data_IF_373844262659
#
_entry.id   IF_373844262659
#
_cell.length_a   1.000
_cell.length_b   1.000
_cell.length_c   1.000
_cell.angle_alpha   90.00
_cell.angle_beta   90.00
_cell.angle_gamma   90.00
#
_symmetry.space_group_name_H-M   'P 1'
#
loop_
_entity.id
_entity.type
_entity.pdbx_description
1 polymer ?
#
# COMPACT_ATOMS: atom_id res chain seq x y z
N UNK A 1 -13.00 -10.59 -49.45
CA UNK A 1 -12.58 -9.62 -48.81
C UNK A 1 -12.71 -9.92 -47.19
N UNK A 2 -13.23 -11.01 -46.53
CA UNK A 2 -13.22 -11.53 -45.01
C UNK A 2 -12.00 -11.59 -44.39
N UNK A 3 -11.51 -12.36 -45.34
CA UNK A 3 -10.06 -12.90 -44.90
C UNK A 3 -8.83 -11.95 -44.01
N UNK A 4 -8.74 -10.50 -44.58
CA UNK A 4 -8.00 -9.80 -44.40
C UNK A 4 -8.36 -8.80 -42.94
N UNK A 5 -9.56 -8.82 -43.13
CA UNK A 5 -10.35 -7.69 -41.87
C UNK A 5 -10.04 -9.08 -40.69
N UNK A 6 -10.38 -9.92 -40.50
CA UNK A 6 -10.28 -11.15 -39.15
C UNK A 6 -8.33 -10.92 -38.88
N UNK A 7 -7.58 -10.78 -39.64
CA UNK A 7 -6.10 -11.41 -39.13
C UNK A 7 -5.70 -9.73 -38.62
N UNK A 8 -6.32 -8.92 -39.44
CA UNK A 8 -6.14 -7.63 -38.83
C UNK A 8 -6.76 -6.96 -37.51
N UNK A 9 -7.78 -7.71 -37.17
CA UNK A 9 -8.69 -7.41 -35.47
C UNK A 9 -7.52 -8.57 -34.67
N UNK A 10 -7.36 -9.80 -35.33
CA UNK A 10 -6.20 -10.55 -34.53
C UNK A 10 -5.27 -9.92 -33.70
N UNK A 11 -4.49 -9.47 -34.52
CA UNK A 11 -3.34 -8.52 -34.34
C UNK A 11 -3.80 -7.37 -33.42
N UNK A 12 -4.85 -6.64 -33.80
CA UNK A 12 -5.07 -5.66 -33.06
C UNK A 12 -5.12 -6.09 -31.26
N UNK A 13 -6.03 -6.83 -30.97
CA UNK A 13 -6.70 -7.99 -30.22
C UNK A 13 -5.02 -8.20 -29.44
N UNK A 14 -4.67 -9.23 -30.25
CA UNK A 14 -3.22 -9.59 -29.40
C UNK A 14 -1.92 -8.89 -29.08
N UNK A 15 -1.90 -7.67 -29.57
CA UNK A 15 -1.00 -6.43 -29.68
C UNK A 15 -2.04 -5.37 -28.32
N UNK A 16 -2.74 -5.39 -27.80
CA UNK A 16 -3.39 -5.03 -26.58
C UNK A 16 -3.52 -5.76 -25.71
N UNK A 17 -3.73 -7.19 -25.46
CA UNK A 17 -3.64 -8.39 -24.69
C UNK A 17 -1.76 -8.32 -24.08
N UNK A 18 -0.98 -7.67 -25.35
CA UNK A 18 0.46 -8.08 -24.59
C UNK A 18 0.60 -6.35 -24.02
N UNK A 19 0.60 -4.99 -24.50
CA UNK A 19 0.29 -4.34 -23.26
C UNK A 19 -0.30 -4.32 -22.02
N UNK A 20 -1.70 -4.70 -21.79
CA UNK A 20 -2.38 -5.35 -20.82
C UNK A 20 -1.47 -6.03 -19.86
N UNK A 21 -0.60 -7.54 -20.21
CA UNK A 21 0.12 -7.41 -19.63
C UNK A 21 1.21 -7.46 -19.33
N UNK A 22 1.96 -6.42 -20.00
CA UNK A 22 3.34 -5.95 -19.48
C UNK A 22 2.79 -4.57 -18.53
N UNK A 23 1.93 -4.19 -18.59
CA UNK A 23 1.04 -2.92 -17.39
C UNK A 23 0.85 -4.04 -16.20
N UNK A 24 0.24 -5.20 -16.15
CA UNK A 24 0.30 -5.70 -15.21
C UNK A 24 1.64 -6.37 -14.43
N UNK A 25 2.64 -7.01 -15.21
CA UNK A 25 3.69 -7.31 -15.05
C UNK A 25 4.63 -5.86 -14.28
N UNK A 26 4.38 -5.20 -15.14
CA UNK A 26 5.01 -3.62 -13.41
C UNK A 26 4.10 -3.27 -12.79
N UNK A 27 2.53 -3.56 -12.67
CA UNK A 27 2.58 -3.30 -11.38
C UNK A 27 2.27 -4.34 -10.01
N UNK A 28 3.18 -5.31 -10.86
CA UNK A 28 3.11 -6.50 -9.80
C UNK A 28 4.88 -6.19 -9.11
N UNK A 29 5.44 -5.78 -10.36
CA UNK A 29 6.71 -5.88 -9.70
C UNK A 29 6.79 -4.25 -9.11
N UNK A 30 5.98 -3.46 -9.05
CA UNK A 30 6.15 -2.35 -8.32
C UNK A 30 5.52 -2.35 -6.88
N UNK A 31 4.74 -3.20 -6.64
CA UNK A 31 3.75 -3.96 -5.27
C UNK A 31 4.92 -4.76 -4.67
N UNK A 32 5.86 -5.40 -5.38
CA UNK A 32 6.68 -5.92 -4.58
C UNK A 32 7.78 -4.80 -4.01
N UNK A 33 8.47 -4.30 -5.03
CA UNK A 33 9.26 -3.05 -4.36
C UNK A 33 8.89 -2.16 -3.19
N UNK A 34 7.25 -1.35 -3.40
CA UNK A 34 6.70 -1.17 -2.37
C UNK A 34 6.63 -1.36 -0.98
N UNK A 35 6.18 -2.82 -1.08
CA UNK A 35 6.64 -3.75 0.12
C UNK A 35 7.47 -3.99 0.57
N UNK A 36 8.83 -4.32 -0.24
CA UNK A 36 10.00 -4.83 0.46
C UNK A 36 10.54 -3.10 1.24
N UNK A 37 10.42 -1.74 0.41
CA UNK A 37 10.59 -0.41 1.24
C UNK A 37 9.82 0.42 2.54
N UNK A 38 8.73 -0.40 2.21
CA UNK A 38 8.20 -0.06 3.23
C UNK A 38 7.88 -1.48 4.83
N UNK A 39 8.36 -2.68 4.54
CA UNK A 39 9.31 -3.39 5.68
C UNK A 39 9.90 -3.03 5.81
N UNK A 40 11.12 -2.48 5.29
CA UNK A 40 12.49 -2.57 5.60
C UNK A 40 12.50 -0.91 6.60
N UNK A 41 11.13 0.34 5.84
CA UNK A 41 11.34 1.49 6.75
C UNK A 41 10.60 1.11 8.20
N UNK A 42 9.92 0.25 8.34
CA UNK A 42 8.88 -0.31 9.34
C UNK A 42 10.25 -0.88 10.13
N UNK A 43 10.81 -1.52 9.72
CA UNK A 43 12.17 -2.35 10.54
C UNK A 43 13.08 -1.87 11.10
N UNK A 44 13.58 -0.64 10.38
CA UNK A 44 14.72 0.07 10.89
C UNK A 44 14.04 1.43 12.01
N UNK A 45 12.55 1.87 11.71
CA UNK A 45 12.21 2.41 12.84
C UNK A 45 11.70 1.82 14.14
N UNK A 46 11.47 0.64 13.93
CA UNK A 46 10.77 -0.10 14.90
C UNK A 46 12.32 -0.13 15.96
N UNK A 47 13.32 -0.73 14.96
CA UNK A 47 14.48 -0.41 16.13
C UNK A 47 15.03 0.20 16.45
N UNK A 48 14.82 1.42 15.92
CA UNK A 48 15.18 3.17 16.50
C UNK A 48 14.53 3.41 18.15
N UNK A 49 13.12 2.82 17.51
CA UNK A 49 12.23 2.97 19.01
C UNK A 49 11.98 1.57 19.88
N UNK A 50 12.96 0.78 19.96
CA UNK A 50 13.43 -0.22 20.76
C UNK A 50 12.10 -1.27 20.89
N UNK A 51 11.43 -1.78 19.95
CA UNK A 51 10.63 -2.43 19.83
C UNK A 51 11.26 -3.96 19.44
N UNK A 52 10.46 -4.97 20.33
CA UNK A 52 10.97 -6.21 20.34
C UNK A 52 10.87 -7.02 19.06
N UNK A 53 9.47 -6.76 18.68
CA UNK A 53 9.56 -7.26 17.50
C UNK A 53 9.78 -6.85 16.04
N UNK A 54 11.07 -6.67 15.76
CA UNK A 54 11.84 -6.08 14.90
C UNK A 54 11.59 -6.47 13.44
N UNK A 55 11.35 -8.15 13.32
CA UNK A 55 11.41 -8.87 12.41
C UNK A 55 9.66 -9.03 11.74
N UNK A 56 8.82 -8.64 12.86
CA UNK A 56 7.13 -8.36 12.13
C UNK A 56 6.89 -7.71 10.84
N UNK A 57 7.73 -6.83 10.77
CA UNK A 57 7.70 -5.79 9.66
C UNK A 57 7.34 -6.60 8.64
N UNK A 58 8.11 -7.87 8.22
CA UNK A 58 7.55 -8.98 7.32
C UNK A 58 6.64 -9.36 7.03
N UNK A 59 5.38 -9.50 7.83
CA UNK A 59 4.22 -10.33 7.77
C UNK A 59 3.15 -9.49 7.59
N UNK A 60 3.16 -9.78 6.43
CA UNK A 60 1.44 -8.79 6.07
C UNK A 60 0.27 -8.75 6.66
N UNK A 61 -0.19 -7.36 6.78
CA UNK A 61 -1.11 -6.92 7.46
C UNK A 61 -0.54 -6.27 9.23
N UNK A 62 -0.08 -7.61 9.71
CA UNK A 62 0.80 -6.96 11.03
C UNK A 62 1.52 -5.40 10.53
N UNK A 63 2.39 -5.39 10.11
CA UNK A 63 3.46 -4.25 9.41
C UNK A 63 2.24 -2.95 9.03
N UNK A 64 1.20 -3.27 8.92
CA UNK A 64 0.47 -1.51 9.49
C UNK A 64 0.03 -1.52 10.97
N UNK A 65 -0.32 -2.50 11.68
CA UNK A 65 -0.19 -2.55 12.72
C UNK A 65 0.73 -1.75 13.87
N UNK A 66 1.99 -2.15 13.27
CA UNK A 66 3.32 -2.16 13.35
C UNK A 66 3.46 -0.28 13.09
N UNK A 67 3.15 0.49 12.02
CA UNK A 67 3.24 1.30 11.37
C UNK A 67 2.30 2.31 12.14
N UNK A 68 1.68 1.96 12.59
CA UNK A 68 -0.01 2.39 13.85
C UNK A 68 1.17 2.62 14.88
N UNK A 69 1.61 1.48 15.25
CA UNK A 69 2.76 1.72 16.82
C UNK A 69 3.42 2.53 16.54
N UNK A 70 4.58 3.12 15.56
CA UNK A 70 5.00 4.08 15.43
C UNK A 70 4.69 5.04 15.45
N UNK A 71 3.72 5.58 14.85
CA UNK A 71 2.37 7.00 14.42
C UNK A 71 2.13 7.54 15.92
N UNK A 72 2.20 6.08 16.93
CA UNK A 72 1.82 6.59 18.80
C UNK A 72 0.30 6.23 18.13
N UNK A 73 -0.21 5.72 17.47
CA UNK A 73 -1.83 5.10 17.84
C UNK A 73 -1.84 4.10 17.04
N UNK A 74 -1.89 3.20 18.13
CA UNK A 74 -1.86 1.55 17.96
C UNK A 74 -3.48 1.30 17.27
N UNK A 75 -4.33 1.53 17.51
CA UNK A 75 -5.76 1.62 17.36
C UNK A 75 -6.00 1.41 15.92
N UNK A 76 -5.36 3.08 15.19
CA UNK A 76 -5.38 2.90 14.23
C UNK A 76 -4.88 1.89 13.54
N UNK A 77 -3.29 1.73 13.75
CA UNK A 77 -2.39 0.68 13.29
C UNK A 77 -3.29 -1.15 13.08
N UNK A 78 -4.38 -1.15 13.83
CA UNK A 78 -4.48 -2.21 13.99
C UNK A 78 -6.41 -2.33 13.18
N UNK A 79 -6.90 -1.17 13.12
CA UNK A 79 -7.75 -1.16 12.25
C UNK A 79 -7.49 -1.13 10.77
N UNK A 80 -6.48 -0.65 10.26
CA UNK A 80 -5.84 -0.60 9.10
C UNK A 80 -5.41 -2.04 8.88
N UNK A 81 -4.67 -2.84 9.83
CA UNK A 81 -4.34 -4.36 9.21
C UNK A 81 -5.80 -5.02 9.51
N UNK A 82 -6.81 -5.00 9.88
CA UNK A 82 -8.08 -5.78 9.93
C UNK A 82 -8.37 -5.87 8.86
N UNK A 83 -8.72 -4.03 8.39
CA UNK A 83 -9.48 -3.66 7.03
C UNK A 83 -8.44 -4.45 6.16
N UNK A 84 -7.25 -4.70 5.86
CA UNK A 84 -6.52 -5.16 4.76
C UNK A 84 -6.72 -6.77 4.75
N UNK A 85 -6.80 -7.43 5.94
CA UNK A 85 -7.30 -8.52 6.39
C UNK A 85 -8.69 -9.00 5.30
N UNK A 86 -9.77 -8.17 5.44
CA UNK A 86 -11.02 -8.27 5.03
C UNK A 86 -11.03 -7.50 3.88
N UNK A 87 -10.42 -7.01 3.35
CA UNK A 87 -10.34 -6.29 1.71
C UNK A 87 -9.56 -8.01 0.80
N UNK A 88 -8.72 -8.52 1.50
CA UNK A 88 -7.66 -9.57 1.16
C UNK A 88 -8.91 -11.07 1.04
N UNK A 89 -9.80 -11.19 1.84
CA UNK A 89 -10.91 -11.87 2.13
C UNK A 89 -12.01 -11.52 0.89
N UNK A 90 -12.39 -10.07 1.10
CA UNK A 90 -13.77 -9.71 0.23
C UNK A 90 -13.43 -9.65 -1.31
N UNK A 91 -12.05 -9.63 -1.66
CA UNK A 91 -11.71 -9.39 -2.90
C UNK A 91 -11.62 -10.83 -3.71
N UNK A 92 -11.14 -11.60 -2.89
CA UNK A 92 -11.02 -13.40 -3.03
C UNK A 92 -12.38 -13.83 -3.36
N UNK A 93 -13.45 -13.98 -2.66
CA UNK A 93 -14.59 -14.60 -2.71
C UNK A 93 -15.66 -13.85 -3.72
N UNK A 94 -15.69 -12.32 -3.84
CA UNK A 94 -16.09 -11.76 -4.78
C UNK A 94 -15.72 -12.40 -5.91
N UNK A 95 -14.53 -12.32 -6.44
CA UNK A 95 -13.90 -13.15 -7.53
C UNK A 95 -14.93 -14.12 -7.52
N UNK A 96 -14.60 -15.39 -6.88
CA UNK A 96 -14.93 -16.19 -6.75
C UNK A 96 -16.66 -16.21 -7.38
N UNK A 97 -17.26 -15.90 -6.32
CA UNK A 97 -18.66 -15.54 -6.78
C UNK A 97 -19.30 -14.88 -7.61
N UNK A 98 -18.54 -14.03 -8.24
CA UNK A 98 -19.24 -12.43 -8.94
C UNK A 98 -20.16 -11.89 -7.66
N UNK A 99 -20.34 -11.86 -6.78
CA UNK A 99 -20.69 -10.92 -6.17
C UNK A 99 -20.75 -9.75 -5.87
N UNK A 100 -21.36 -8.80 -6.42
CA UNK A 100 -21.58 -7.26 -7.07
C UNK A 100 -21.40 -6.60 -4.91
N UNK A 101 -22.01 -6.99 -4.16
CA UNK A 101 -22.41 -6.88 -2.77
C UNK A 101 -21.14 -6.57 -2.03
N UNK A 102 -20.50 -7.90 -2.62
CA UNK A 102 -18.63 -8.19 -1.78
C UNK A 102 -17.69 -7.16 -2.39
N UNK A 103 -17.97 -7.01 -3.78
CA UNK A 103 -17.06 -5.57 -4.42
C UNK A 103 -17.75 -4.69 -3.89
N UNK A 104 -18.52 -3.96 -3.80
CA UNK A 104 -19.20 -2.85 -3.11
C UNK A 104 -18.32 -2.80 -1.90
N UNK A 105 -18.05 -4.02 -0.64
CA UNK A 105 -17.55 -3.88 0.49
C UNK A 105 -16.34 -3.74 0.12
N UNK A 106 -15.46 -4.45 -0.63
CA UNK A 106 -14.10 -4.36 -1.29
C UNK A 106 -13.99 -2.95 -1.30
N UNK A 107 -14.90 -2.06 -1.94
CA UNK A 107 -14.49 -0.72 -3.11
C UNK A 107 -14.04 0.04 -1.51
N UNK A 108 -15.04 0.36 -0.56
CA UNK A 108 -15.65 0.80 0.46
C UNK A 108 -14.41 0.76 1.68
N UNK A 109 -14.18 -0.63 1.92
CA UNK A 109 -12.70 -0.86 2.96
C UNK A 109 -11.24 -0.46 1.83
N UNK A 110 -11.43 0.04 1.12
CA UNK A 110 -10.10 -0.16 0.27
C UNK A 110 -9.91 2.00 0.37
N UNK A 111 -10.71 2.83 0.33
CA UNK A 111 -11.33 3.93 0.53
C UNK A 111 -11.04 4.70 1.87
N UNK A 112 -11.52 3.85 2.96
CA UNK A 112 -11.32 3.71 4.34
C UNK A 112 -10.22 3.47 4.73
N UNK A 113 -9.24 2.56 4.43
CA UNK A 113 -8.14 1.73 4.44
C UNK A 113 -7.19 2.76 3.89
N UNK A 114 -7.23 3.65 3.14
CA UNK A 114 -6.39 4.66 2.22
C UNK A 114 -6.55 5.87 3.22
N UNK A 115 -7.72 6.49 3.77
CA UNK A 115 -7.27 7.54 4.58
C UNK A 115 -6.83 6.94 5.92
N UNK A 116 -7.35 6.49 6.40
CA UNK A 116 -6.22 5.66 7.77
C UNK A 116 -4.75 5.58 7.62
N UNK A 117 -4.89 4.90 5.97
CA UNK A 117 -2.77 5.01 5.96
C UNK A 117 -2.41 6.09 5.68
N UNK A 118 -2.79 7.23 5.36
CA UNK A 118 -2.61 8.97 4.99
C UNK A 118 -2.37 9.34 6.42
N UNK A 119 -3.17 9.11 7.30
CA UNK A 119 -3.31 9.58 8.86
C UNK A 119 -2.25 9.31 9.52
N UNK A 120 -1.73 8.15 8.99
CA UNK A 120 -0.55 7.44 10.01
C UNK A 120 0.48 8.08 9.58
N UNK A 121 0.65 8.11 7.82
CA UNK A 121 1.87 8.18 7.50
C UNK A 121 2.09 10.35 7.68
N UNK A 122 1.01 10.25 7.88
CA UNK A 122 1.43 12.05 8.04
C UNK A 122 1.94 12.07 9.56
N UNK A 123 1.67 11.44 10.53
CA UNK A 123 1.96 11.41 11.53
C UNK A 123 3.59 10.79 12.09
N UNK A 124 3.80 10.28 11.04
CA UNK A 124 5.37 9.77 11.33
C UNK A 124 6.20 10.55 10.42
N UNK A 125 5.65 11.36 9.58
CA UNK A 125 6.19 12.16 8.45
C UNK A 125 6.55 13.54 9.28
N UNK A 126 5.29 13.98 10.35
CA UNK A 126 5.74 15.35 11.22
C UNK A 126 6.83 14.92 12.32
N UNK A 127 6.76 13.54 12.88
CA UNK A 127 7.66 12.98 13.99
C UNK A 127 8.79 13.02 13.33
N UNK A 128 9.48 13.16 12.06
CA UNK A 128 10.56 12.73 11.60
C UNK A 128 10.94 14.07 10.78
N UNK A 129 10.20 14.62 10.41
CA UNK A 129 10.90 15.77 9.95
C UNK A 129 10.16 17.38 10.33
N UNK A 130 9.21 17.19 11.27
CA UNK A 130 8.90 18.46 11.19
C UNK A 130 7.83 18.93 10.68
N UNK A 131 7.18 20.22 10.13
CA UNK A 131 6.55 21.05 8.97
C UNK A 131 7.06 20.67 8.18
N UNK A 132 8.13 19.91 7.57
CA UNK A 132 7.92 19.53 6.35
C UNK A 132 7.31 18.40 5.76
N UNK A 133 6.79 17.59 6.82
CA UNK A 133 5.99 16.21 7.08
C UNK A 133 4.79 16.52 6.12
N UNK A 134 4.17 17.78 5.85
CA UNK A 134 2.42 18.15 5.80
C UNK A 134 2.95 18.06 3.76
N UNK A 135 3.97 18.44 3.45
CA UNK A 135 4.82 18.27 2.27
C UNK A 135 4.60 16.82 1.59
N UNK A 136 5.49 15.94 2.11
CA UNK A 136 5.18 14.44 2.03
C UNK A 136 4.00 13.81 2.23
N UNK A 137 3.17 14.47 2.85
CA UNK A 137 1.39 14.30 2.72
C UNK A 137 0.57 14.68 2.09
N UNK A 138 0.99 15.59 1.18
CA UNK A 138 0.11 16.35 0.13
C UNK A 138 0.67 15.88 -1.00
N UNK A 139 1.55 15.32 -1.29
CA UNK A 139 2.66 14.18 -2.45
C UNK A 139 1.86 12.98 -2.21
N UNK A 140 1.93 12.08 -1.31
CA UNK A 140 1.20 10.77 -0.84
C UNK A 140 -0.16 10.89 -1.20
N UNK A 141 -0.59 11.91 -0.89
CA UNK A 141 -2.29 11.88 -1.07
C UNK A 141 -2.46 12.44 -2.97
N UNK A 142 -1.82 13.42 -3.44
CA UNK A 142 -1.82 13.74 -4.94
C UNK A 142 -1.27 12.29 -5.67
N UNK A 143 -0.69 11.25 -4.79
CA UNK A 143 0.05 10.26 -5.99
C UNK A 143 -1.33 8.79 -5.23
N UNK A 144 -2.00 9.18 -4.58
CA UNK A 144 -2.71 8.07 -4.01
C UNK A 144 -1.98 7.44 -3.59
N UNK A 145 -0.86 7.25 -3.05
CA UNK A 145 -0.32 6.57 -1.91
C UNK A 145 0.51 6.00 -2.32
N UNK A 146 1.05 6.34 -3.82
CA UNK A 146 2.41 5.33 -4.91
C UNK A 146 3.70 5.91 -3.74
N UNK A 147 3.94 7.13 -3.91
CA UNK A 147 5.36 7.68 -3.25
C UNK A 147 5.22 7.37 -1.43
N UNK A 148 3.85 7.33 -0.43
CA UNK A 148 4.57 6.79 0.17
C UNK A 148 5.42 5.80 1.19
N UNK A 149 5.49 4.23 0.37
CA UNK A 149 6.66 3.78 0.45
C UNK A 149 8.27 4.39 0.75
N UNK A 150 8.30 4.90 -0.42
CA UNK A 150 9.54 5.90 -0.75
C UNK A 150 9.72 7.02 0.69
N UNK A 151 8.55 7.44 0.61
CA UNK A 151 8.86 8.52 1.39
C UNK A 151 9.30 7.86 3.09
N UNK A 152 8.38 6.80 3.48
CA UNK A 152 8.56 6.39 4.53
C UNK A 152 9.97 5.44 4.62
N UNK A 153 10.37 4.95 3.34
CA UNK A 153 11.92 4.71 3.38
C UNK A 153 12.85 6.04 3.74
N UNK A 154 12.99 6.89 2.88
CA UNK A 154 13.86 8.18 2.82
C UNK A 154 13.97 8.54 4.09
N UNK A 155 12.97 8.69 5.41
CA UNK A 155 12.91 9.19 6.52
C UNK A 155 12.94 8.14 7.65
N UNK A 156 13.28 7.01 7.56
CA UNK A 156 13.56 5.89 8.15
C UNK A 156 14.49 6.12 9.21
N UNK A 157 15.72 6.93 8.99
CA UNK A 157 16.59 7.36 9.96
C UNK A 157 15.96 8.18 11.10
N UNK A 158 15.71 9.13 10.67
CA UNK A 158 15.08 10.37 11.37
C UNK A 158 13.84 10.00 12.38
N UNK A 159 13.15 9.18 12.36
CA UNK A 159 11.96 8.59 13.58
C UNK A 159 13.52 7.90 14.48
N UNK A 160 13.40 8.86 16.12
CA UNK A 160 14.22 8.09 16.99
C UNK A 160 13.05 8.31 18.07
N UNK A 161 13.37 7.84 19.54
CA UNK A 161 12.83 7.69 20.74
C UNK A 161 13.62 9.08 21.27
N UNK A 162 11.96 9.93 21.58
CA UNK A 162 12.21 11.14 22.18
C UNK A 162 12.72 10.69 23.66
N UNK A 163 13.84 11.43 23.62
CA UNK A 163 14.74 11.64 25.20
C UNK A 163 14.30 11.92 26.02
#
# INVERSE_FOLDING_TARGET
MGGISVILLMGILSAIFYIFLAIFLLIIIYQIMTYIFESIAIMEMSKNLEYKAVGTAWIPFYNKYLLGKIAGHKILGSMVAVLNAVMAVTCFWSYMQGNMILFGIFLICILISFVLDVIIAHKIYTKAIGKYGDIFTVFSVLTLGFLRPIFLFAIRSKVKKET
#
